data_IF_124805087376
#
_entry.id   IF_124805087376
#
_cell.length_a   1.000
_cell.length_b   1.000
_cell.length_c   1.000
_cell.angle_alpha   90.00
_cell.angle_beta   90.00
_cell.angle_gamma   90.00
#
_symmetry.space_group_name_H-M   'P 1'
#
loop_
_entity.id
_entity.type
_entity.pdbx_description
1 polymer ?
#
# COMPACT_ATOMS: atom_id res chain seq x y z
N UNK A 1 59.72 -3.11 22.40
CA UNK A 1 59.17 -3.07 23.93
C UNK A 1 57.12 -2.09 23.86
N UNK A 2 56.38 -3.29 23.80
CA UNK A 2 55.29 -3.42 23.74
C UNK A 2 55.04 -1.34 24.21
N UNK A 3 54.06 -1.22 23.59
CA UNK A 3 52.55 -0.70 24.45
C UNK A 3 51.39 0.34 23.54
N UNK A 4 50.60 -0.17 23.06
CA UNK A 4 49.28 0.38 22.60
C UNK A 4 48.36 0.73 23.21
N UNK A 5 47.79 1.97 22.86
CA UNK A 5 46.50 2.23 23.56
C UNK A 5 45.94 3.33 22.82
N UNK A 6 45.02 3.26 21.80
CA UNK A 6 43.97 3.68 20.83
C UNK A 6 43.65 4.94 21.93
N UNK A 7 43.09 6.19 21.24
CA UNK A 7 41.62 7.32 21.50
C UNK A 7 41.09 7.17 20.01
N UNK A 8 40.20 6.79 19.86
CA UNK A 8 39.52 7.13 18.43
C UNK A 8 38.61 8.32 18.48
N UNK A 9 38.51 9.10 17.23
CA UNK A 9 37.78 10.14 17.49
C UNK A 9 38.07 11.21 16.36
N UNK A 10 38.08 11.09 14.90
CA UNK A 10 37.84 12.01 14.47
C UNK A 10 37.31 11.68 12.30
N UNK A 11 36.40 12.16 12.65
CA UNK A 11 35.32 11.63 11.20
C UNK A 11 34.61 12.88 11.15
N UNK A 12 35.03 14.22 11.63
CA UNK A 12 34.82 15.91 11.09
C UNK A 12 36.15 16.36 10.17
N UNK A 13 36.20 16.17 8.66
CA UNK A 13 35.53 16.79 8.09
C UNK A 13 35.61 17.08 6.56
N UNK A 14 35.18 18.15 5.42
CA UNK A 14 34.38 18.17 4.97
C UNK A 14 33.56 18.24 4.05
N UNK A 15 32.87 18.95 3.99
CA UNK A 15 31.32 19.68 3.41
C UNK A 15 30.90 20.90 4.07
N UNK A 16 31.40 21.84 3.57
CA UNK A 16 30.62 23.16 3.41
C UNK A 16 29.67 23.50 3.62
N UNK A 17 28.99 25.14 3.59
CA UNK A 17 27.71 25.15 4.00
C UNK A 17 26.84 25.11 2.61
N UNK A 18 27.52 24.98 1.44
CA UNK A 18 26.70 25.91 0.31
C UNK A 18 26.15 24.64 -0.68
N UNK A 19 26.11 23.22 -0.53
CA UNK A 19 26.05 22.06 -0.99
C UNK A 19 25.05 21.36 -0.21
N UNK A 20 24.51 21.79 0.86
CA UNK A 20 23.43 21.88 1.82
C UNK A 20 22.26 21.94 0.80
N UNK A 21 22.04 23.37 0.89
CA UNK A 21 20.59 23.58 0.65
C UNK A 21 20.36 23.55 -1.30
N UNK A 22 21.09 22.90 -1.80
CA UNK A 22 21.07 22.68 -3.23
C UNK A 22 20.36 20.97 -3.55
N UNK A 23 20.40 20.32 -2.27
CA UNK A 23 19.91 18.83 -2.54
C UNK A 23 18.46 19.13 -1.99
N UNK A 24 18.19 20.18 -1.57
CA UNK A 24 16.63 20.01 -1.14
C UNK A 24 15.67 20.86 -2.29
N UNK A 25 16.17 21.17 -3.01
CA UNK A 25 15.34 21.85 -4.16
C UNK A 25 15.16 21.02 -5.31
N UNK A 26 15.50 19.77 -5.81
CA UNK A 26 15.54 18.86 -6.44
C UNK A 26 14.57 17.82 -6.14
N UNK A 27 13.96 17.68 -5.04
CA UNK A 27 13.33 16.81 -4.51
C UNK A 27 11.49 16.88 -4.38
N UNK A 28 11.54 18.56 -5.13
CA UNK A 28 10.01 18.97 -4.87
C UNK A 28 9.46 18.93 -6.30
N UNK A 29 9.80 18.24 -7.36
CA UNK A 29 8.75 18.28 -8.55
C UNK A 29 8.78 16.87 -9.54
N UNK A 30 9.17 16.23 -8.65
CA UNK A 30 8.19 14.56 -9.77
C UNK A 30 6.68 14.12 -8.70
N UNK A 31 6.09 14.73 -8.43
CA UNK A 31 4.13 14.45 -7.95
C UNK A 31 3.52 15.05 -8.22
N UNK A 32 3.21 15.70 -9.52
CA UNK A 32 1.62 16.44 -9.62
C UNK A 32 1.89 15.85 -11.61
N UNK A 33 0.60 15.19 -11.69
CA UNK A 33 0.41 14.88 -12.69
C UNK A 33 -0.21 12.97 -12.90
N UNK A 34 -1.25 12.68 -12.52
CA UNK A 34 -2.36 12.11 -12.80
C UNK A 34 -3.72 11.95 -12.73
N UNK A 35 -4.70 12.90 -12.86
CA UNK A 35 -5.94 13.59 -12.54
C UNK A 35 -6.88 11.96 -12.52
N UNK A 36 -7.41 12.11 -11.33
CA UNK A 36 -8.28 11.21 -10.90
C UNK A 36 -10.09 10.76 -11.98
N UNK A 37 -9.98 9.82 -12.55
CA UNK A 37 -11.18 9.41 -13.30
C UNK A 37 -12.32 9.26 -12.23
N UNK A 38 -12.75 9.68 -11.83
CA UNK A 38 -14.13 9.44 -11.52
C UNK A 38 -15.26 9.25 -11.69
N UNK A 39 -15.36 7.71 -11.19
CA UNK A 39 -16.70 6.43 -11.68
C UNK A 39 -17.55 6.82 -10.38
N UNK A 40 -18.30 7.39 -10.74
CA UNK A 40 -19.55 7.69 -9.84
C UNK A 40 -20.41 6.45 -10.23
N UNK A 41 -20.49 4.81 -9.71
CA UNK A 41 -21.35 3.69 -9.85
C UNK A 41 -22.71 4.35 -9.34
N UNK A 42 -23.29 4.43 -10.83
CA UNK A 42 -25.07 5.06 -10.46
C UNK A 42 -25.44 3.50 -9.74
N UNK A 43 -26.46 3.70 -8.94
CA UNK A 43 -26.65 2.58 -8.22
C UNK A 43 -27.59 1.82 -9.52
N UNK A 44 -27.86 0.59 -9.03
CA UNK A 44 -28.40 -0.64 -9.92
C UNK A 44 -29.75 -0.52 -10.01
N UNK A 45 -30.76 -0.07 -10.76
CA UNK A 45 -32.04 -0.22 -10.94
C UNK A 45 -32.12 -1.51 -11.55
N UNK A 46 -32.27 -2.55 -11.20
CA UNK A 46 -32.11 -3.70 -12.04
C UNK A 46 -34.00 -4.58 -11.34
N UNK A 47 -34.80 -4.04 -12.05
CA UNK A 47 -36.26 -4.72 -12.05
C UNK A 47 -35.97 -5.92 -12.23
N UNK A 48 -36.45 -7.81 -11.32
CA UNK A 48 -36.23 -8.84 -11.76
C UNK A 48 -36.85 -9.38 -12.81
N UNK A 49 -36.18 -9.51 -14.03
CA UNK A 49 -36.61 -10.79 -15.23
C UNK A 49 -37.15 -11.78 -14.82
N UNK A 50 -37.96 -11.98 -14.84
CA UNK A 50 -38.87 -13.44 -14.45
C UNK A 50 -38.85 -14.23 -15.53
N UNK A 51 -38.36 -13.87 -16.98
CA UNK A 51 -38.42 -15.07 -18.25
C UNK A 51 -37.42 -15.93 -18.32
N UNK A 52 -36.87 -16.44 -17.54
CA UNK A 52 -36.59 -17.84 -17.74
C UNK A 52 -36.58 -18.86 -16.62
N UNK A 53 -37.57 -19.50 -16.83
CA UNK A 53 -38.15 -21.00 -16.16
C UNK A 53 -38.39 -22.21 -17.23
N UNK A 54 -37.50 -22.04 -18.61
CA UNK A 54 -37.00 -22.58 -19.30
C UNK A 54 -35.57 -23.34 -19.44
N UNK A 55 -35.86 -24.80 -18.23
CA UNK A 55 -34.91 -26.12 -18.72
C UNK A 55 -34.25 -25.71 -19.48
N UNK A 56 -32.72 -25.98 -18.71
CA UNK A 56 -31.15 -26.07 -19.09
C UNK A 56 -30.57 -27.22 -18.59
N UNK A 57 -31.05 -28.34 -18.98
CA UNK A 57 -30.14 -29.75 -18.89
C UNK A 57 -28.68 -28.92 -19.38
N UNK A 58 -28.05 -27.83 -17.99
CA UNK A 58 -26.21 -27.77 -18.02
C UNK A 58 -25.68 -29.28 -17.87
N UNK A 59 -25.26 -29.98 -18.98
CA UNK A 59 -24.53 -30.66 -18.99
C UNK A 59 -23.13 -29.88 -18.17
N UNK A 60 -22.82 -30.55 -17.03
CA UNK A 60 -21.74 -30.14 -16.00
C UNK A 60 -20.36 -30.03 -16.36
N UNK A 61 -19.64 -28.90 -17.14
CA UNK A 61 -18.19 -28.46 -17.35
C UNK A 61 -17.82 -29.52 -16.20
N UNK A 62 -17.14 -30.64 -17.04
CA UNK A 62 -15.98 -31.36 -15.94
C UNK A 62 -14.84 -30.65 -15.31
N UNK A 63 -15.29 -30.14 -14.48
CA UNK A 63 -14.36 -29.18 -13.02
C UNK A 63 -13.63 -30.16 -13.30
N UNK A 64 -12.47 -30.51 -13.35
CA UNK A 64 -11.18 -31.04 -12.88
C UNK A 64 -11.20 -30.14 -11.41
N UNK A 65 -10.70 -30.96 -10.35
CA UNK A 65 -10.48 -30.38 -9.42
C UNK A 65 -9.39 -28.87 -9.41
N UNK A 66 -9.44 -28.34 -8.49
CA UNK A 66 -8.94 -26.92 -8.72
C UNK A 66 -6.94 -27.54 -7.96
N UNK A 67 -6.39 -27.49 -9.26
CA UNK A 67 -4.73 -27.76 -9.34
C UNK A 67 -4.34 -26.89 -7.77
N UNK A 68 -3.60 -27.76 -6.77
CA UNK A 68 -2.94 -26.98 -5.94
C UNK A 68 -2.38 -26.08 -6.19
N UNK A 69 -1.63 -26.05 -7.24
CA UNK A 69 -1.06 -24.63 -7.70
C UNK A 69 -1.98 -23.37 -8.23
N UNK A 70 -3.53 -23.45 -8.53
CA UNK A 70 -4.17 -22.28 -8.40
C UNK A 70 -4.43 -22.34 -7.32
N UNK A 71 -5.15 -23.19 -6.77
CA UNK A 71 -5.76 -22.58 -5.31
C UNK A 71 -4.54 -21.79 -4.28
N UNK A 72 -3.10 -22.21 -4.37
CA UNK A 72 -2.48 -21.52 -4.23
C UNK A 72 -2.21 -20.21 -3.96
N UNK A 73 -2.00 -19.91 -5.93
CA UNK A 73 -1.63 -18.68 -6.36
C UNK A 73 -3.21 -17.52 -6.28
N UNK A 74 -4.41 -18.11 -5.78
CA UNK A 74 -5.71 -17.33 -5.28
C UNK A 74 -5.62 -16.91 -4.07
N UNK A 75 -5.44 -18.06 -3.01
CA UNK A 75 -4.71 -17.18 -1.86
C UNK A 75 -3.72 -16.34 -1.66
N UNK A 76 -2.61 -17.03 -2.15
CA UNK A 76 -0.96 -15.70 -2.44
C UNK A 76 -2.07 -14.12 -2.94
N UNK A 77 -2.82 -14.40 -4.04
CA UNK A 77 -3.26 -12.67 -4.54
C UNK A 77 -4.61 -12.41 -3.24
N UNK A 78 -5.51 -13.20 -2.76
CA UNK A 78 -6.17 -13.00 -2.12
C UNK A 78 -5.28 -12.44 -0.17
N UNK A 79 -4.27 -12.62 -0.26
CA UNK A 79 -3.56 -12.80 1.06
C UNK A 79 -2.93 -11.13 0.63
N UNK A 80 -2.29 -10.63 -0.37
CA UNK A 80 -1.95 -8.83 -1.19
C UNK A 80 -3.32 -8.38 -1.04
N UNK A 81 -4.74 -9.08 -1.26
CA UNK A 81 -5.93 -8.03 -1.50
C UNK A 81 -6.31 -7.62 0.06
N UNK A 82 -6.26 -8.55 0.88
CA UNK A 82 -6.54 -8.15 2.33
C UNK A 82 -5.21 -7.28 2.73
N UNK A 83 -4.03 -6.95 2.80
CA UNK A 83 -2.77 -5.97 3.29
C UNK A 83 -2.87 -5.34 2.54
N UNK A 84 -3.52 -5.03 1.12
CA UNK A 84 -3.91 -3.56 0.67
C UNK A 84 -5.18 -3.01 1.39
N UNK A 85 -6.32 -3.76 1.28
CA UNK A 85 -7.38 -3.43 2.02
C UNK A 85 -7.09 -2.77 3.73
N UNK A 86 -6.33 -3.46 4.28
CA UNK A 86 -5.53 -2.74 5.49
C UNK A 86 -4.46 -2.13 6.08
N UNK A 87 -3.82 -1.92 4.81
CA UNK A 87 -3.23 -0.69 4.50
C UNK A 87 -4.07 1.01 4.20
N UNK A 88 -4.87 0.46 3.42
CA UNK A 88 -5.81 2.03 2.92
C UNK A 88 -6.56 2.52 4.07
N UNK A 89 -7.36 1.16 5.14
CA UNK A 89 -7.90 1.21 5.97
C UNK A 89 -6.78 2.20 7.22
N UNK A 90 -5.49 1.85 7.23
CA UNK A 90 -4.99 2.48 8.55
C UNK A 90 -4.08 3.63 7.94
N UNK A 91 -3.89 3.86 6.68
CA UNK A 91 -3.42 5.11 6.04
C UNK A 91 -4.52 5.88 6.12
N UNK A 92 -5.89 6.16 5.93
CA UNK A 92 -7.18 6.63 6.33
C UNK A 92 -7.47 7.32 7.73
N UNK A 93 -7.46 6.57 8.94
CA UNK A 93 -7.12 6.94 9.85
C UNK A 93 -5.92 7.90 10.05
N UNK A 94 -4.30 7.34 9.99
CA UNK A 94 -3.44 8.14 10.03
C UNK A 94 -3.08 9.55 9.38
N UNK A 95 -4.20 9.74 8.26
CA UNK A 95 -4.09 10.96 7.75
C UNK A 95 -5.17 11.49 7.19
N UNK A 96 -5.70 11.97 8.08
CA UNK A 96 -7.28 12.35 8.54
C UNK A 96 -7.85 13.15 7.21
N UNK A 97 -6.42 14.80 7.01
CA UNK A 97 -7.40 15.67 6.05
C UNK A 97 -7.16 15.01 4.68
N UNK A 98 -6.01 13.76 4.52
CA UNK A 98 -5.92 13.04 3.09
C UNK A 98 -7.27 12.24 2.57
N UNK A 99 -8.08 11.90 3.85
CA UNK A 99 -9.11 11.07 3.73
C UNK A 99 -10.47 11.76 3.59
N UNK A 100 -10.12 13.08 4.36
CA UNK A 100 -11.54 14.18 3.92
C UNK A 100 -11.16 14.61 2.45
N UNK A 101 -10.17 15.03 1.72
CA UNK A 101 -9.97 15.23 0.25
C UNK A 101 -10.37 14.13 -0.41
N UNK A 102 -10.44 12.50 0.07
CA UNK A 102 -10.84 11.60 -0.98
C UNK A 102 -12.39 11.20 -0.77
N UNK A 103 -12.97 12.39 0.34
CA UNK A 103 -14.38 12.21 0.50
C UNK A 103 -14.77 11.23 1.85
N UNK A 104 -14.01 10.25 2.24
CA UNK A 104 -13.72 9.97 3.74
C UNK A 104 -13.99 10.76 4.55
N UNK A 105 -15.33 11.23 5.04
CA UNK A 105 -15.49 12.07 6.32
C UNK A 105 -15.15 11.87 7.98
N UNK A 106 -14.73 10.92 8.04
CA UNK A 106 -15.06 10.12 9.34
C UNK A 106 -14.18 10.46 10.46
N UNK A 107 -12.94 11.30 10.18
CA UNK A 107 -11.78 11.49 11.00
C UNK A 107 -11.92 12.91 11.06
N UNK A 108 -12.93 14.06 10.40
CA UNK A 108 -12.80 15.24 10.10
C UNK A 108 -12.15 15.96 11.78
N UNK A 109 -12.47 15.52 12.81
CA UNK A 109 -12.30 16.12 14.28
C UNK A 109 -10.92 15.84 14.57
N UNK A 110 -10.01 15.14 13.40
CA UNK A 110 -8.64 15.02 14.09
C UNK A 110 -7.55 15.32 12.97
N UNK A 111 -6.43 16.15 13.48
CA UNK A 111 -4.99 16.11 12.34
C UNK A 111 -4.35 15.23 12.57
N UNK A 112 -3.48 15.37 11.31
CA UNK A 112 -2.62 13.67 11.44
C UNK A 112 -1.52 14.93 12.84
N UNK A 113 -1.12 13.82 13.48
CA UNK A 113 -0.14 14.11 14.90
C UNK A 113 1.30 14.36 14.38
N UNK A 114 2.34 14.91 13.69
CA UNK A 114 3.63 15.18 13.24
C UNK A 114 4.87 14.85 14.51
N UNK A 115 4.54 14.52 15.70
CA UNK A 115 5.46 14.61 16.60
C UNK A 115 6.42 13.50 15.85
N UNK A 116 7.69 13.60 16.95
CA UNK A 116 8.57 12.85 16.23
C UNK A 116 8.42 11.32 16.16
N UNK A 117 7.93 10.81 17.47
CA UNK A 117 7.37 9.18 17.72
C UNK A 117 6.60 8.95 16.95
N UNK A 118 5.31 9.47 16.40
CA UNK A 118 4.60 9.09 15.24
C UNK A 118 4.76 9.23 13.90
N UNK A 119 5.22 9.75 13.53
CA UNK A 119 6.59 9.86 12.57
C UNK A 119 7.15 8.10 12.22
N UNK A 120 8.25 8.27 13.56
CA UNK A 120 8.95 6.51 13.40
C UNK A 120 7.68 5.73 13.70
N UNK A 121 6.44 5.96 14.11
CA UNK A 121 5.72 4.80 14.53
C UNK A 121 5.53 4.55 13.35
N UNK A 122 4.98 5.23 12.18
CA UNK A 122 4.58 5.42 10.99
C UNK A 122 5.35 4.91 9.97
N UNK A 123 6.35 5.07 10.09
CA UNK A 123 7.38 4.43 9.18
C UNK A 123 7.78 3.29 9.48
N UNK A 124 7.87 2.93 10.53
CA UNK A 124 7.87 1.10 10.82
C UNK A 124 6.70 0.58 10.41
N UNK A 125 5.75 1.09 10.65
CA UNK A 125 4.13 0.40 9.85
C UNK A 125 4.84 -0.32 8.70
N UNK A 126 5.05 1.11 7.75
CA UNK A 126 5.44 0.60 6.29
C UNK A 126 6.23 -0.33 6.28
N UNK A 127 7.35 -0.10 6.79
CA UNK A 127 8.81 -1.11 7.05
C UNK A 127 8.24 -2.54 6.98
N UNK A 128 7.66 -2.83 8.24
CA UNK A 128 6.47 -4.30 8.45
C UNK A 128 5.70 -4.77 6.96
N UNK A 129 5.16 -3.74 6.76
CA UNK A 129 4.04 -4.01 5.48
C UNK A 129 5.26 -4.53 4.42
N UNK A 130 6.21 -3.82 3.84
CA UNK A 130 6.60 -3.73 2.84
C UNK A 130 7.57 -5.02 2.71
N UNK A 131 7.83 -5.33 4.07
CA UNK A 131 8.45 -6.64 4.40
C UNK A 131 7.66 -8.21 4.13
N UNK A 132 6.32 -7.53 4.83
CA UNK A 132 5.31 -9.01 4.26
C UNK A 132 4.96 -8.76 2.81
N UNK A 133 4.76 -7.60 2.14
CA UNK A 133 5.00 -7.79 0.61
C UNK A 133 6.04 -8.38 -0.19
N UNK A 134 7.04 -8.20 0.30
CA UNK A 134 8.34 -8.85 0.06
C UNK A 134 8.99 -10.60 0.16
N UNK A 135 8.20 -10.99 1.44
CA UNK A 135 7.77 -12.04 1.83
C UNK A 135 7.04 -13.02 0.77
N UNK A 136 6.02 -12.37 -0.02
CA UNK A 136 5.18 -13.21 -0.88
C UNK A 136 5.74 -13.84 -2.04
N UNK A 137 5.02 -14.80 -2.02
CA UNK A 137 5.87 -15.41 -3.92
C UNK A 137 4.46 -15.39 -4.68
N UNK A 138 5.72 -14.07 -5.93
CA UNK A 138 4.57 -13.77 -6.82
C UNK A 138 5.17 -14.32 -7.72
N UNK A 139 5.98 -15.71 -8.05
CA UNK A 139 6.30 -16.15 -9.13
C UNK A 139 5.14 -16.86 -9.72
N UNK A 140 4.25 -17.49 -9.31
CA UNK A 140 3.14 -18.01 -9.69
C UNK A 140 2.10 -16.98 -10.75
N UNK A 141 2.21 -16.30 -10.37
CA UNK A 141 0.97 -15.15 -10.33
C UNK A 141 0.64 -14.91 -12.11
N UNK A 142 -0.40 -14.71 -12.57
CA UNK A 142 -0.82 -14.63 -14.20
C UNK A 142 -0.19 -13.59 -14.37
N UNK A 143 0.73 -13.26 -15.78
CA UNK A 143 1.10 -12.06 -15.97
C UNK A 143 -0.47 -11.30 -16.81
#
# INVERSE_FOLDING_TARGET
MRNEMTIVGDWHDSAGPLKRTMIYLFLASTCFGLIGTARAQSPSDGKPDVTKKALITTTAPKMSPPSLGNLKRSIDASALHKLVAEFYAWRDEQYPVASSDAGLHTWDNRLTDYAAAKISARAQHIRVLLDQVRAMQTASWPK
#
